data_IF_831973826627
#
_entry.id   IF_831973826627
#
_cell.length_a   1.000
_cell.length_b   1.000
_cell.length_c   1.000
_cell.angle_alpha   90.00
_cell.angle_beta   90.00
_cell.angle_gamma   90.00
#
_symmetry.space_group_name_H-M   'P 1'
#
loop_
_entity.id
_entity.type
_entity.pdbx_description
1 polymer ?
#
# COMPACT_ATOMS: atom_id res chain seq x y z
N UNK A 1 18.74 7.33 -13.30
CA UNK A 1 17.53 6.53 -13.60
C UNK A 1 16.44 6.35 -12.62
N UNK A 2 15.97 6.98 -11.83
CA UNK A 2 14.11 6.81 -11.92
C UNK A 2 13.46 6.54 -11.18
N UNK A 3 13.51 6.92 -9.45
CA UNK A 3 12.98 6.53 -8.57
C UNK A 3 11.64 7.28 -8.33
N UNK A 4 11.85 8.71 -8.76
CA UNK A 4 11.13 9.77 -8.24
C UNK A 4 9.38 9.79 -8.99
N UNK A 5 9.35 9.30 -10.22
CA UNK A 5 8.69 10.03 -11.04
C UNK A 5 7.05 8.92 -11.10
N UNK A 6 7.62 7.43 -10.27
CA UNK A 6 6.51 6.75 -10.36
C UNK A 6 5.41 7.11 -9.34
N UNK A 7 5.94 8.22 -8.11
CA UNK A 7 5.47 8.17 -6.80
C UNK A 7 4.46 9.46 -6.91
N UNK A 8 4.76 10.60 -7.94
CA UNK A 8 4.23 11.59 -8.06
C UNK A 8 2.97 11.42 -8.83
N UNK A 9 3.23 10.27 -9.78
CA UNK A 9 1.91 10.27 -10.57
C UNK A 9 0.84 9.26 -10.37
N UNK A 10 1.11 8.17 -9.11
CA UNK A 10 0.11 7.87 -8.20
C UNK A 10 -0.92 8.65 -7.36
N UNK A 11 -0.52 9.66 -6.69
CA UNK A 11 -0.67 10.80 -6.24
C UNK A 11 -1.39 11.72 -7.06
N UNK A 12 -1.33 12.30 -8.05
CA UNK A 12 -1.90 12.87 -9.17
C UNK A 12 -3.22 12.29 -9.43
N UNK A 13 -2.79 10.62 -10.17
CA UNK A 13 -3.82 10.05 -10.52
C UNK A 13 -5.04 9.39 -9.12
N UNK A 14 -4.97 9.46 -7.96
CA UNK A 14 -5.72 9.25 -6.88
C UNK A 14 -6.81 11.21 -6.83
N UNK A 15 -5.68 11.54 -6.56
CA UNK A 15 -6.18 13.16 -7.09
C UNK A 15 -7.42 13.45 -8.52
N UNK A 16 -7.52 12.82 -9.29
CA UNK A 16 -8.10 12.73 -10.14
C UNK A 16 -9.03 12.37 -9.77
N UNK A 17 -9.08 10.94 -9.45
CA UNK A 17 -10.32 10.41 -9.39
C UNK A 17 -10.87 10.12 -7.46
N UNK A 18 -10.45 11.47 -7.08
CA UNK A 18 -11.51 11.97 -5.91
C UNK A 18 -11.70 13.30 -6.71
N UNK A 19 -10.72 13.72 -7.76
CA UNK A 19 -12.13 15.32 -8.27
C UNK A 19 -13.29 14.49 -9.35
N UNK A 20 -13.29 12.83 -9.71
CA UNK A 20 -14.21 13.18 -9.91
C UNK A 20 -15.67 12.07 -9.11
N UNK A 21 -15.03 12.47 -8.05
CA UNK A 21 -15.80 12.22 -7.12
C UNK A 21 -16.28 11.03 -6.33
N UNK A 22 -14.73 10.45 -6.53
CA UNK A 22 -14.40 9.14 -5.70
C UNK A 22 -13.89 9.73 -4.37
N UNK A 23 -14.05 8.11 -3.39
CA UNK A 23 -14.01 7.89 -2.63
C UNK A 23 -12.23 7.23 -2.68
N UNK A 24 -11.27 7.91 -2.22
CA UNK A 24 -10.19 7.13 -2.81
C UNK A 24 -9.12 6.81 -1.07
N UNK A 25 -8.54 5.73 -1.30
CA UNK A 25 -7.55 5.71 0.10
C UNK A 25 -6.16 5.54 -0.69
N UNK A 26 -4.95 5.88 0.04
CA UNK A 26 -3.81 5.94 -0.31
C UNK A 26 -3.17 4.67 0.50
N UNK A 27 -2.51 3.65 -0.04
CA UNK A 27 -1.21 2.34 0.91
C UNK A 27 -0.16 3.49 0.17
N UNK A 28 0.61 3.18 1.60
CA UNK A 28 2.20 3.35 1.52
C UNK A 28 2.95 2.98 2.32
N UNK A 29 4.08 2.52 1.93
CA UNK A 29 5.48 1.64 2.27
C UNK A 29 5.82 2.33 2.93
N UNK A 30 5.76 2.29 4.52
CA UNK A 30 6.18 3.34 5.38
C UNK A 30 7.42 2.43 6.09
N UNK A 31 7.67 1.48 6.16
CA UNK A 31 8.87 0.38 6.43
C UNK A 31 9.21 -0.67 5.91
N UNK A 32 10.76 -0.81 5.49
CA UNK A 32 10.97 -2.26 4.95
C UNK A 32 12.11 -2.58 5.56
N UNK A 33 12.45 -4.04 5.95
CA UNK A 33 13.62 -4.73 6.41
C UNK A 33 13.83 -6.17 5.37
N UNK A 34 15.00 -6.07 5.74
CA UNK A 34 15.84 -7.61 4.59
C UNK A 34 15.79 -7.18 2.76
N UNK A 35 15.27 -8.02 2.16
CA UNK A 35 14.77 -7.95 0.81
C UNK A 35 13.74 -7.65 0.38
N UNK A 36 12.96 -6.19 0.67
CA UNK A 36 11.87 -6.24 0.38
C UNK A 36 11.47 -5.97 -0.97
N UNK A 37 10.43 -6.12 -1.24
CA UNK A 37 9.94 -6.39 -3.05
C UNK A 37 9.93 -4.97 -3.22
N UNK A 38 9.19 -3.97 -2.57
CA UNK A 38 9.68 -2.23 -2.41
C UNK A 38 10.32 -1.31 -1.78
N UNK A 39 10.55 -0.18 -2.20
CA UNK A 39 10.98 0.31 -1.29
C UNK A 39 10.19 1.14 -0.35
N UNK A 40 10.80 1.80 0.90
CA UNK A 40 9.71 2.65 1.39
C UNK A 40 9.35 3.96 0.51
N UNK A 41 8.00 4.82 0.69
CA UNK A 41 7.64 5.36 -0.37
C UNK A 41 6.99 4.65 -1.31
N UNK A 42 6.80 3.35 -1.77
CA UNK A 42 6.16 3.05 -2.81
C UNK A 42 4.92 3.53 -2.46
N UNK A 43 3.75 3.66 -3.37
CA UNK A 43 2.04 3.67 -3.28
C UNK A 43 1.28 2.66 -3.99
N UNK A 44 0.33 2.67 -3.52
CA UNK A 44 -0.89 2.18 -4.07
C UNK A 44 -2.22 3.05 -3.46
N UNK A 45 -2.89 3.69 -4.58
CA UNK A 45 -3.83 4.10 -4.50
C UNK A 45 -5.28 3.12 -5.15
N UNK A 46 -5.89 3.27 -4.34
CA UNK A 46 -7.49 2.76 -4.31
C UNK A 46 -8.94 3.69 -4.51
N UNK A 47 -9.62 2.76 -5.08
CA UNK A 47 -10.90 3.37 -5.17
C UNK A 47 -11.50 2.83 -4.68
N UNK A 48 -12.88 3.03 -3.47
CA UNK A 48 -14.37 2.29 -3.84
C UNK A 48 -15.11 1.68 -4.67
N UNK A 49 -15.01 1.90 -6.21
CA UNK A 49 -15.12 1.53 -7.04
C UNK A 49 -14.22 -0.09 -7.78
N UNK A 50 -13.29 -0.17 -6.92
CA UNK A 50 -11.80 -0.75 -7.58
C UNK A 50 -10.70 -0.66 -8.25
N UNK A 51 -10.47 0.64 -8.49
CA UNK A 51 -9.79 1.21 -9.53
C UNK A 51 -8.40 1.08 -8.61
N UNK A 52 -7.16 0.72 -9.16
CA UNK A 52 -5.93 0.45 -8.54
C UNK A 52 -5.13 1.49 -9.74
N UNK A 53 -3.62 1.85 -8.97
CA UNK A 53 -2.80 2.49 -9.40
C UNK A 53 -1.34 2.56 -8.72
N UNK A 54 -0.58 1.71 -9.35
CA UNK A 54 0.94 1.82 -8.11
C UNK A 54 0.93 0.52 -7.57
N UNK A 55 1.97 0.42 -6.51
CA UNK A 55 2.42 -0.97 -6.25
C UNK A 55 2.86 -0.85 -4.72
N UNK A 56 3.01 -1.69 -3.98
CA UNK A 56 3.29 -1.72 -2.75
C UNK A 56 4.40 -3.03 -2.22
N UNK A 57 4.02 -4.04 -3.50
CA UNK A 57 4.78 -5.50 -3.57
C UNK A 57 5.10 -5.95 -4.41
N UNK A 58 4.55 -5.61 -5.79
CA UNK A 58 4.67 -6.66 -7.01
C UNK A 58 3.55 -7.24 -7.04
N UNK A 59 2.99 -7.54 -6.10
CA UNK A 59 1.46 -8.50 -6.73
C UNK A 59 1.21 -9.04 -4.99
N UNK A 60 1.77 -9.65 -4.45
CA UNK A 60 1.94 -10.68 -3.70
C UNK A 60 0.54 -9.90 -2.54
N UNK A 61 0.40 -8.78 -2.13
CA UNK A 61 -0.35 -8.10 -0.66
C UNK A 61 -1.50 -7.29 -1.75
N UNK A 62 -1.32 -6.62 -2.54
CA UNK A 62 -1.98 -5.77 -3.47
C UNK A 62 -3.65 -6.29 -2.80
N UNK A 63 -3.86 -7.08 -3.09
CA UNK A 63 -5.79 -7.64 -2.98
C UNK A 63 -5.77 -7.14 -1.33
N UNK A 64 -4.82 -8.10 -0.46
CA UNK A 64 -5.07 -7.54 1.02
C UNK A 64 -5.22 -5.98 1.18
N UNK A 65 -3.99 -5.30 0.58
CA UNK A 65 -4.50 -3.77 1.12
C UNK A 65 -5.20 -3.24 0.05
N UNK A 66 -6.20 -3.51 -0.50
CA UNK A 66 -7.24 -3.04 -1.53
C UNK A 66 -8.64 -3.25 -0.74
N UNK A 67 -8.65 -4.26 0.13
CA UNK A 67 -9.67 -4.44 0.60
C UNK A 67 -9.30 -3.75 2.11
N UNK A 68 -8.50 -3.67 2.73
CA UNK A 68 -8.46 -2.47 3.89
C UNK A 68 -8.73 -1.53 3.42
N UNK A 69 -7.45 -1.15 2.72
CA UNK A 69 -7.89 0.67 1.69
C UNK A 69 -9.93 1.26 1.58
N UNK A 70 -10.26 -0.46 1.34
CA UNK A 70 -12.71 -0.02 1.05
C UNK A 70 -12.38 -0.09 3.01
N UNK A 71 -11.94 -0.52 3.54
CA UNK A 71 -12.87 -0.29 4.76
C UNK A 71 -11.93 1.16 5.36
N UNK A 72 -10.46 1.64 5.16
CA UNK A 72 -10.36 2.86 5.65
C UNK A 72 -11.62 3.87 5.08
N UNK A 73 -11.60 3.76 3.47
CA UNK A 73 -12.50 4.42 2.99
C UNK A 73 -14.12 4.28 3.79
N UNK A 74 -14.21 3.36 4.38
CA UNK A 74 -15.69 3.51 5.23
C UNK A 74 -15.66 3.97 6.46
N UNK A 75 -14.68 3.66 7.33
CA UNK A 75 -14.30 4.08 8.61
C UNK A 75 -14.02 5.56 9.32
N UNK A 76 -13.36 5.91 7.71
CA UNK A 76 -12.21 6.97 8.13
C UNK A 76 -10.92 7.12 9.11
N UNK A 77 -10.72 5.42 9.02
CA UNK A 77 -9.54 5.43 10.48
C UNK A 77 -8.57 4.66 9.70
N UNK A 78 -7.03 5.85 9.86
CA UNK A 78 -6.20 4.84 8.95
C UNK A 78 -5.84 3.57 9.75
N UNK A 79 -5.07 2.68 8.94
CA UNK A 79 -4.56 1.17 9.44
C UNK A 79 -3.28 1.05 9.30
N UNK A 80 -2.19 0.49 9.93
CA UNK A 80 -1.14 0.09 9.78
C UNK A 80 -1.04 -1.31 9.61
N UNK A 81 -0.21 -1.86 8.19
CA UNK A 81 -0.47 -3.09 8.36
C UNK A 81 0.74 -3.49 8.05
N UNK A 82 1.22 -4.79 8.91
CA UNK A 82 2.68 -5.49 8.98
C UNK A 82 2.89 -6.92 8.05
N UNK A 83 3.92 -6.98 7.23
CA UNK A 83 3.56 -7.75 6.54
C UNK A 83 4.88 -8.18 6.36
N UNK A 84 4.99 -9.83 7.01
CA UNK A 84 6.65 -10.52 7.33
C UNK A 84 6.15 -11.90 7.48
N UNK A 85 7.50 -12.47 7.54
CA UNK A 85 7.06 -13.68 8.29
C UNK A 85 6.76 -13.85 9.77
N UNK A 86 5.58 -14.35 9.89
CA UNK A 86 5.39 -14.53 11.14
C UNK A 86 5.73 -16.18 11.30
N UNK A 87 6.72 -16.63 12.24
CA UNK A 87 7.60 -18.26 12.08
C UNK A 87 6.26 -18.97 12.58
N UNK A 88 6.10 -20.24 12.20
CA UNK A 88 6.64 -21.59 13.22
C UNK A 88 7.19 -22.95 12.10
N UNK A 89 7.26 -22.61 11.13
CA UNK A 89 7.60 -23.60 9.77
C UNK A 89 8.63 -23.78 8.41
N UNK A 90 9.53 -22.56 8.63
CA UNK A 90 9.88 -22.17 6.86
C UNK A 90 11.92 -22.00 7.39
N UNK A 91 11.80 -22.85 8.21
CA UNK A 91 13.11 -22.91 8.47
C UNK A 91 14.30 -24.03 8.06
N UNK A 92 13.60 -25.27 7.69
CA UNK A 92 14.58 -25.99 7.03
C UNK A 92 14.59 -26.45 5.59
N UNK A 93 14.28 -25.47 4.94
CA UNK A 93 14.83 -25.58 3.38
C UNK A 93 14.87 -24.16 2.87
N UNK A 94 16.21 -23.59 2.97
CA UNK A 94 16.57 -22.60 1.99
C UNK A 94 15.75 -21.77 1.03
N UNK A 95 15.47 -20.77 0.89
CA UNK A 95 14.49 -19.75 -0.40
C UNK A 95 13.35 -19.59 0.26
N UNK A 96 13.11 -18.40 0.58
CA UNK A 96 13.43 -16.90 -0.96
C UNK A 96 13.33 -15.52 0.14
N UNK A 97 13.96 -14.71 0.05
CA UNK A 97 14.00 -13.74 0.40
C UNK A 97 12.81 -13.15 1.94
N UNK A 98 13.94 -13.25 2.95
CA UNK A 98 13.54 -12.93 4.32
C UNK A 98 13.92 -11.22 4.37
N UNK A 99 12.28 -10.06 3.89
CA UNK A 99 11.99 -9.37 3.78
C UNK A 99 10.73 -9.02 4.24
N UNK A 100 10.40 -7.62 5.24
CA UNK A 100 9.35 -7.18 5.96
C UNK A 100 8.97 -5.69 5.37
N UNK A 101 7.96 -5.89 5.45
CA UNK A 101 6.99 -4.61 4.88
C UNK A 101 6.11 -4.19 6.02
N UNK A 102 5.93 -2.84 6.00
CA UNK A 102 5.08 -2.06 6.86
C UNK A 102 4.28 -0.77 5.72
N UNK A 103 3.13 -1.13 5.69
CA UNK A 103 2.39 -0.24 5.10
C UNK A 103 0.81 0.48 5.99
N UNK A 104 1.23 1.61 5.68
CA UNK A 104 0.19 2.85 6.36
C UNK A 104 -0.96 3.21 5.31
N UNK A 105 -2.10 2.67 5.55
CA UNK A 105 -3.20 3.17 4.94
C UNK A 105 -4.12 3.98 5.40
N UNK A 106 -4.35 5.03 4.47
CA UNK A 106 -5.37 6.17 5.00
C UNK A 106 -6.35 6.76 3.74
N UNK A 107 -7.33 7.64 3.93
CA UNK A 107 -8.17 8.30 2.79
C UNK A 107 -7.74 9.63 2.63
N UNK A 108 -7.73 9.56 1.26
CA UNK A 108 -7.35 10.56 0.65
C UNK A 108 -8.37 11.76 0.84
N UNK A 109 -8.17 12.76 2.04
CA UNK A 109 -8.98 13.74 1.96
C UNK A 109 -9.69 14.65 3.30
N UNK A 110 -9.21 13.60 4.23
CA UNK A 110 -9.64 13.58 5.57
C UNK A 110 -8.70 13.75 6.50
N UNK A 111 -8.64 15.45 6.18
CA UNK A 111 -7.37 15.67 7.48
C UNK A 111 -7.95 15.17 9.17
N UNK A 112 -6.74 14.54 9.43
CA UNK A 112 -6.72 14.30 10.44
C UNK A 112 -6.99 15.59 11.75
N UNK A 113 -8.13 15.66 12.04
CA UNK A 113 -8.86 16.66 13.32
C UNK A 113 -7.62 16.95 14.31
#
# INVERSE_FOLDING_TARGET
MSAATDSEDILATAAGWKAEGERVAIATVVETWGSSPRPAGSRLAVTASGRIAGSVSGGCIEGAVAEVARETMETGVPQLLDFGISDERAWEVGLACGGKLKVFVEPLGERLG
#
